data_IF_477658508942
#
_entry.id   IF_477658508942
#
_cell.length_a   1.000
_cell.length_b   1.000
_cell.length_c   1.000
_cell.angle_alpha   90.00
_cell.angle_beta   90.00
_cell.angle_gamma   90.00
#
_symmetry.space_group_name_H-M   'P 1'
#
loop_
_entity.id
_entity.type
_entity.pdbx_description
1 polymer ?
#
# COMPACT_ATOMS: atom_id res chain seq x y z
N UNK A 1 -5.76 -13.81 -12.74
CA UNK A 1 -5.33 -12.79 -13.82
C UNK A 1 -5.71 -11.57 -13.45
N UNK A 2 -4.30 -10.95 -13.58
CA UNK A 2 -4.01 -9.33 -13.29
C UNK A 2 -4.37 -8.50 -14.28
N UNK A 3 -5.01 -7.54 -13.77
CA UNK A 3 -4.97 -6.46 -14.64
C UNK A 3 -4.31 -5.25 -14.18
N UNK A 4 -3.61 -4.49 -15.10
CA UNK A 4 -3.30 -2.48 -14.53
C UNK A 4 -4.43 -1.78 -15.03
N UNK A 5 -4.96 -1.28 -14.59
CA UNK A 5 -6.37 -0.25 -14.70
C UNK A 5 -6.21 1.17 -14.40
N UNK A 6 -5.48 2.01 -15.48
CA UNK A 6 -5.84 3.61 -14.99
C UNK A 6 -6.98 4.30 -14.90
N UNK A 7 -6.90 4.99 -13.78
CA UNK A 7 -8.35 5.46 -13.43
C UNK A 7 -8.74 6.67 -14.47
N UNK A 8 -7.45 7.25 -15.26
CA UNK A 8 -7.69 8.43 -15.43
C UNK A 8 -8.42 8.21 -16.81
N UNK A 9 -7.89 7.37 -17.68
CA UNK A 9 -8.60 6.79 -18.78
C UNK A 9 -9.83 6.10 -19.21
N UNK A 10 -9.78 5.33 -17.77
CA UNK A 10 -10.76 4.30 -17.69
C UNK A 10 -10.39 3.29 -18.56
N UNK A 11 -9.09 3.39 -18.89
CA UNK A 11 -8.79 1.81 -19.33
C UNK A 11 -7.89 0.52 -18.88
N UNK A 12 -7.94 -0.22 -19.86
CA UNK A 12 -6.85 -1.54 -19.35
C UNK A 12 -5.10 -1.71 -20.04
N UNK A 13 -4.44 -0.85 -19.34
CA UNK A 13 -3.21 -1.03 -20.45
C UNK A 13 -2.44 -2.05 -20.29
N UNK A 14 -2.32 -3.25 -19.55
CA UNK A 14 -1.62 -4.34 -19.59
C UNK A 14 -2.42 -5.72 -18.94
N UNK A 15 -2.51 -7.13 -19.23
CA UNK A 15 -3.57 -7.54 -18.28
C UNK A 15 -2.17 -8.95 -18.29
N UNK A 16 -1.98 -9.86 -17.30
CA UNK A 16 -0.78 -11.13 -17.16
C UNK A 16 -1.81 -12.08 -16.35
N UNK A 17 -2.00 -12.92 -17.44
CA UNK A 17 -2.59 -14.60 -16.83
C UNK A 17 -1.50 -14.98 -15.54
N UNK A 18 -1.91 -15.75 -14.77
CA UNK A 18 -1.57 -16.13 -13.26
C UNK A 18 -2.06 -17.24 -13.54
N UNK A 19 -0.97 -18.10 -14.17
CA UNK A 19 -1.29 -19.67 -14.13
C UNK A 19 -1.58 -20.51 -12.34
N UNK A 20 -2.05 -20.97 -12.77
CA UNK A 20 -2.41 -22.44 -11.31
C UNK A 20 -1.29 -22.55 -10.39
N UNK A 21 -1.41 -22.75 -9.69
CA UNK A 21 -0.41 -23.07 -8.15
C UNK A 21 1.00 -22.24 -8.47
N UNK A 22 0.59 -20.42 -9.51
CA UNK A 22 1.86 -20.02 -9.35
C UNK A 22 1.77 -18.95 -8.11
N UNK A 23 2.84 -18.32 -7.61
CA UNK A 23 2.40 -16.77 -6.49
C UNK A 23 2.19 -16.10 -7.28
N UNK A 24 0.85 -15.41 -7.07
CA UNK A 24 0.71 -14.26 -7.58
C UNK A 24 1.11 -13.04 -6.88
N UNK A 25 2.27 -12.79 -6.60
CA UNK A 25 3.60 -11.98 -6.08
C UNK A 25 4.42 -11.97 -7.35
N UNK A 26 4.72 -12.72 -7.85
CA UNK A 26 5.57 -13.04 -9.02
C UNK A 26 5.13 -12.08 -9.81
N UNK A 27 3.59 -12.90 -10.50
CA UNK A 27 3.07 -12.33 -11.28
C UNK A 27 2.68 -11.28 -11.50
N UNK A 28 2.58 -9.92 -10.31
CA UNK A 28 2.30 -8.45 -9.86
C UNK A 28 3.63 -8.19 -10.54
N UNK A 29 4.87 -8.44 -10.03
CA UNK A 29 5.64 -7.91 -10.71
C UNK A 29 6.35 -7.77 -11.68
N UNK A 30 6.00 -8.78 -12.21
CA UNK A 30 6.10 -8.81 -14.12
C UNK A 30 5.03 -8.17 -15.27
N UNK A 31 4.04 -7.56 -14.18
CA UNK A 31 2.88 -6.95 -14.43
C UNK A 31 4.12 -5.47 -14.34
N UNK A 32 4.16 -5.23 -13.00
CA UNK A 32 5.26 -4.03 -12.99
C UNK A 32 5.93 -3.56 -14.06
N UNK A 33 6.73 -4.50 -14.44
CA UNK A 33 8.07 -4.29 -15.60
C UNK A 33 7.62 -3.99 -16.69
N UNK A 34 6.62 -4.31 -17.62
CA UNK A 34 5.71 -3.94 -18.39
C UNK A 34 5.14 -2.65 -18.49
N UNK A 35 5.13 -1.26 -17.46
CA UNK A 35 4.14 -0.58 -16.79
C UNK A 35 5.45 0.87 -16.94
N UNK A 36 4.71 1.97 -17.11
CA UNK A 36 5.61 3.09 -16.91
C UNK A 36 4.93 3.31 -15.72
N UNK A 37 5.79 3.33 -14.32
CA UNK A 37 5.50 3.64 -12.77
C UNK A 37 5.81 5.16 -12.78
N UNK A 38 6.90 5.70 -13.52
CA UNK A 38 7.75 6.95 -13.10
C UNK A 38 6.18 8.02 -12.37
N UNK A 39 5.93 8.96 -11.54
CA UNK A 39 5.20 9.58 -11.32
C UNK A 39 4.14 9.39 -11.22
N UNK A 40 3.51 7.78 -11.19
CA UNK A 40 2.28 7.07 -10.93
C UNK A 40 2.12 6.97 -9.38
N UNK A 41 0.65 6.73 -8.52
CA UNK A 41 0.38 5.90 -7.88
C UNK A 41 -0.14 4.79 -8.30
N UNK A 42 0.47 3.69 -7.67
CA UNK A 42 0.15 2.47 -7.45
C UNK A 42 -0.80 1.75 -5.83
N UNK A 43 -2.08 1.60 -6.75
CA UNK A 43 -2.73 1.07 -5.97
C UNK A 43 -3.36 -0.47 -5.92
N UNK A 44 -3.38 -1.21 -5.59
CA UNK A 44 -3.89 -2.53 -5.06
C UNK A 44 -4.79 -3.08 -4.16
N UNK A 45 -4.97 -4.54 -3.79
CA UNK A 45 -5.84 -5.38 -2.85
C UNK A 45 -4.35 -5.21 -1.38
N UNK A 46 -4.90 -5.12 -0.23
CA UNK A 46 -3.49 -6.11 0.63
C UNK A 46 -3.46 -7.22 0.38
N UNK A 47 -3.39 -8.03 -0.59
CA UNK A 47 -2.78 -9.15 -0.66
C UNK A 47 -1.44 -9.09 -1.62
N UNK A 48 -1.37 -7.93 -2.49
CA UNK A 48 -0.17 -7.45 -2.96
C UNK A 48 0.78 -6.43 -2.15
N UNK A 49 0.36 -5.85 -0.68
CA UNK A 49 1.30 -5.36 0.03
C UNK A 49 2.45 -6.33 0.52
N UNK A 50 3.60 -6.69 -0.54
CA UNK A 50 4.56 -7.00 0.01
C UNK A 50 5.81 -6.29 -0.27
N UNK A 51 6.82 -6.54 0.42
CA UNK A 51 7.88 -5.72 0.36
C UNK A 51 8.55 -5.49 -1.05
N UNK A 52 8.58 -6.60 -1.60
CA UNK A 52 9.28 -6.79 -3.09
C UNK A 52 8.37 -6.01 -4.57
N UNK A 53 7.19 -5.85 -3.54
CA UNK A 53 6.63 -4.97 -4.66
C UNK A 53 6.62 -3.39 -4.46
N UNK A 54 6.50 -3.26 -3.03
CA UNK A 54 6.41 -1.95 -2.21
C UNK A 54 8.27 -1.22 -3.54
N UNK A 55 9.04 -1.99 -2.85
CA UNK A 55 10.40 -1.90 -3.62
C UNK A 55 10.74 -1.12 -4.95
N UNK A 56 10.17 -2.73 -5.56
CA UNK A 56 9.69 -2.24 -7.11
C UNK A 56 9.14 -0.94 -7.94
N UNK A 57 8.30 -0.29 -6.79
CA UNK A 57 7.66 0.57 -7.41
C UNK A 57 8.18 1.58 -7.36
N UNK A 58 8.86 1.81 -5.95
CA UNK A 58 9.59 2.66 -5.49
C UNK A 58 10.96 3.38 -6.19
N UNK A 59 11.72 2.08 -6.33
CA UNK A 59 12.93 1.74 -7.29
C UNK A 59 12.97 2.35 -9.05
N UNK A 60 11.36 2.11 -9.54
CA UNK A 60 11.15 2.24 -10.30
C UNK A 60 10.50 4.11 -10.51
N UNK A 61 10.36 4.74 -9.45
CA UNK A 61 10.24 6.33 -9.09
C UNK A 61 8.94 6.93 -9.36
N UNK A 62 7.60 5.16 -9.20
CA UNK A 62 6.41 5.28 -8.57
C UNK A 62 6.31 5.87 -7.07
N UNK A 63 4.84 5.56 -7.07
CA UNK A 63 4.29 5.96 -5.61
C UNK A 63 3.46 4.84 -4.99
N UNK A 64 2.85 4.17 -4.18
CA UNK A 64 1.78 3.21 -3.57
C UNK A 64 0.98 3.46 -2.89
N UNK A 65 0.00 3.14 -2.67
CA UNK A 65 -0.92 3.10 -1.34
C UNK A 65 -1.36 1.92 -1.01
N UNK A 66 -0.96 1.14 -0.46
CA UNK A 66 -1.61 -0.33 -0.52
C UNK A 66 -2.16 -0.29 1.31
N UNK A 67 -3.31 -1.19 1.14
CA UNK A 67 -3.25 -1.54 2.68
C UNK A 67 -2.63 -3.22 3.29
N UNK A 68 -2.64 -2.41 4.41
CA UNK A 68 -2.02 -3.27 5.76
C UNK A 68 -3.49 -4.18 6.18
N UNK A 69 -2.89 -5.53 6.00
CA UNK A 69 -4.07 -6.19 6.86
C UNK A 69 -3.72 -7.29 7.41
N UNK A 70 -3.98 -8.75 7.54
CA UNK A 70 -3.96 -10.10 7.97
C UNK A 70 -2.58 -10.42 7.58
N UNK A 71 -2.74 -9.93 5.82
CA UNK A 71 -1.23 -10.36 5.60
C UNK A 71 -0.09 -10.12 5.92
N UNK A 72 0.01 -9.14 6.46
CA UNK A 72 1.87 -8.31 7.18
C UNK A 72 1.37 -8.24 8.74
N UNK A 73 0.98 -9.17 9.39
CA UNK A 73 0.15 -9.31 10.57
C UNK A 73 1.07 -8.81 11.65
N UNK A 74 2.89 -8.30 11.47
CA UNK A 74 3.76 -7.90 12.13
C UNK A 74 3.72 -6.51 12.29
N UNK A 75 3.38 -6.12 10.81
CA UNK A 75 3.42 -4.68 10.54
C UNK A 75 1.93 -3.88 10.89
N UNK A 76 0.67 -5.12 10.93
CA UNK A 76 -0.27 -4.44 11.39
C UNK A 76 -0.46 -4.29 12.95
N UNK A 77 0.05 -5.13 13.42
CA UNK A 77 0.74 -4.67 15.11
C UNK A 77 0.84 -3.51 15.04
N UNK A 78 2.34 -3.41 14.90
CA UNK A 78 3.52 -2.17 15.48
C UNK A 78 2.56 -0.85 14.72
N UNK A 79 2.05 -0.56 13.58
CA UNK A 79 1.48 0.16 13.16
C UNK A 79 -0.08 0.51 14.05
N UNK A 80 -0.70 -0.41 14.60
CA UNK A 80 -1.62 -0.48 15.52
C UNK A 80 -1.42 0.62 16.69
N UNK A 81 -0.48 -0.42 17.43
CA UNK A 81 0.20 0.32 18.31
C UNK A 81 0.93 1.49 18.53
N UNK A 82 1.16 2.02 17.26
CA UNK A 82 1.75 3.51 17.45
C UNK A 82 0.57 4.64 16.69
N UNK A 83 -0.18 4.35 16.49
CA UNK A 83 -1.21 5.01 16.06
C UNK A 83 -2.23 5.22 17.58
N UNK A 84 -2.41 3.70 18.32
CA UNK A 84 -3.00 4.01 19.43
C UNK A 84 -2.04 5.53 20.27
N UNK A 85 -1.00 4.77 20.09
CA UNK A 85 0.24 5.51 21.31
C UNK A 85 0.00 7.20 20.83
N UNK A 86 0.09 7.80 19.35
CA UNK A 86 -0.37 8.99 18.79
C UNK A 86 -1.72 9.32 19.07
N UNK A 87 -2.91 8.82 19.43
CA UNK A 87 -4.28 8.81 19.73
C UNK A 87 -4.23 9.22 21.51
N UNK A 88 -3.40 8.49 21.83
CA UNK A 88 -3.46 9.23 23.67
C UNK A 88 -2.64 10.32 23.94
N UNK A 89 -1.55 10.42 23.23
CA UNK A 89 -0.96 11.87 23.34
C UNK A 89 -1.28 13.39 22.74
N UNK A 90 -2.64 12.57 21.44
CA UNK A 90 -3.07 13.94 21.40
C UNK A 90 -4.14 14.09 22.15
N UNK A 91 -5.09 13.16 22.88
CA UNK A 91 -5.94 13.39 24.03
C UNK A 91 -5.30 14.25 25.32
N UNK A 92 -3.67 13.54 25.49
CA UNK A 92 -3.35 14.48 26.51
C UNK A 92 -2.49 15.82 26.27
N UNK A 93 -2.62 16.26 25.10
CA UNK A 93 -2.34 17.66 24.65
C UNK A 93 -3.62 18.28 24.99
N UNK A 94 -4.78 18.03 24.70
CA UNK A 94 -6.01 18.69 24.30
C UNK A 94 -6.59 18.79 25.75
N UNK A 95 -6.15 18.55 26.81
CA UNK A 95 -6.72 19.10 28.16
C UNK A 95 -5.95 20.62 28.40
N UNK A 96 -6.75 21.46 27.85
CA UNK A 96 -6.57 22.82 27.97
C UNK A 96 -6.03 22.98 29.73
N UNK A 97 -5.22 23.90 30.29
CA UNK A 97 -5.13 24.35 32.05
C UNK A 97 -6.41 25.40 31.98
N UNK A 98 -6.97 24.55 32.73
CA UNK A 98 -8.22 25.85 33.54
C UNK A 98 -7.18 27.36 33.84
N UNK A 99 -8.10 28.37 33.28
CA UNK A 99 -7.66 29.42 33.33
C UNK A 99 -7.71 30.00 34.95
N UNK A 100 -7.06 31.07 35.09
CA UNK A 100 -7.25 31.07 36.74
C UNK A 100 -8.57 31.82 37.77
N UNK A 101 -8.66 32.01 38.79
CA UNK A 101 -9.26 32.72 39.69
C UNK A 101 -9.77 34.35 40.23
#
# INVERSE_FOLDING_TARGET
MLAAFDHRTGGVFAQHRVPEGTNEAKAVLDLLEQLILRGRVITADAAFCQQEVCETIVHRQGHYALAVKDNQPALKQALSMEFAALDAARLSTNRAPGSPA
#
